data_IF_548397223286
#
_entry.id   IF_548397223286
#
_cell.length_a   1.000
_cell.length_b   1.000
_cell.length_c   1.000
_cell.angle_alpha   90.00
_cell.angle_beta   90.00
_cell.angle_gamma   90.00
#
_symmetry.space_group_name_H-M   'P 1'
#
loop_
_entity.id
_entity.type
_entity.pdbx_description
1 polymer ?
#
# COMPACT_ATOMS: atom_id res chain seq x y z
N UNK A 1 -18.78 21.18 13.87
CA UNK A 1 -19.14 22.28 14.80
C UNK A 1 -19.17 23.35 13.70
N UNK A 2 -20.27 24.20 13.25
CA UNK A 2 -19.82 25.41 12.72
C UNK A 2 -20.61 26.75 13.63
N UNK A 3 -19.91 27.82 14.13
CA UNK A 3 -20.56 28.76 14.50
C UNK A 3 -20.58 30.37 14.01
N UNK A 4 -21.66 31.12 14.24
CA UNK A 4 -22.20 32.08 13.55
C UNK A 4 -22.56 32.81 14.91
N UNK A 5 -22.34 34.70 14.15
CA UNK A 5 -22.93 35.57 15.76
C UNK A 5 -24.25 36.09 15.24
N UNK A 6 -24.97 35.95 15.70
CA UNK A 6 -26.09 36.72 15.33
C UNK A 6 -25.64 38.64 16.54
N UNK A 7 -26.11 39.59 15.53
CA UNK A 7 -25.13 40.83 16.27
C UNK A 7 -26.47 41.90 16.39
N UNK A 8 -26.55 42.37 17.71
CA UNK A 8 -27.41 43.49 18.00
C UNK A 8 -26.61 45.05 17.57
N UNK A 9 -27.36 45.71 16.29
CA UNK A 9 -27.34 46.85 16.35
C UNK A 9 -28.01 48.11 15.94
N UNK A 10 -27.81 48.87 15.94
CA UNK A 10 -28.57 50.67 15.62
C UNK A 10 -28.62 51.35 16.51
N UNK A 11 -29.36 52.64 16.99
CA UNK A 11 -29.47 53.61 17.00
C UNK A 11 -29.85 53.69 18.83
N UNK A 12 -30.40 52.53 19.17
CA UNK A 12 -30.71 52.69 20.76
C UNK A 12 -30.56 51.23 21.12
N UNK A 13 -28.59 51.25 21.48
CA UNK A 13 -28.00 50.00 21.87
C UNK A 13 -28.96 49.23 23.36
N UNK A 14 -29.03 50.60 23.95
CA UNK A 14 -29.22 49.88 25.05
C UNK A 14 -30.89 49.94 25.73
N UNK A 15 -31.36 49.11 24.78
CA UNK A 15 -32.91 48.16 24.31
C UNK A 15 -32.54 46.54 24.40
N UNK A 16 -33.55 45.91 25.56
CA UNK A 16 -33.65 44.35 24.73
C UNK A 16 -33.83 44.36 23.51
N UNK A 17 -33.55 42.71 22.78
CA UNK A 17 -33.88 41.99 21.64
C UNK A 17 -33.91 41.05 21.58
N UNK A 18 -35.22 40.57 20.74
CA UNK A 18 -35.33 38.82 20.11
C UNK A 18 -34.96 38.75 18.78
N UNK A 19 -34.59 37.87 18.32
CA UNK A 19 -34.57 37.37 17.07
C UNK A 19 -34.81 35.61 16.83
N UNK A 20 -35.04 34.98 16.12
CA UNK A 20 -35.60 34.08 15.92
C UNK A 20 -34.59 33.77 14.71
N UNK A 21 -34.23 32.17 14.74
CA UNK A 21 -33.45 31.59 14.05
C UNK A 21 -34.24 30.86 12.93
N UNK A 22 -34.45 30.55 12.11
CA UNK A 22 -34.65 29.93 10.99
C UNK A 22 -34.13 29.07 10.00
N UNK A 23 -34.04 27.69 9.82
CA UNK A 23 -33.87 27.39 8.65
C UNK A 23 -34.68 27.15 7.23
N UNK A 24 -34.76 27.81 6.30
CA UNK A 24 -35.23 27.94 4.94
C UNK A 24 -36.08 26.61 5.04
N UNK A 25 -37.27 26.36 4.04
CA UNK A 25 -37.57 25.19 3.82
C UNK A 25 -37.04 25.10 2.52
N UNK A 26 -36.82 23.60 1.50
CA UNK A 26 -36.96 24.18 -0.14
C UNK A 26 -37.60 24.97 -0.68
N UNK A 27 -38.62 25.21 -0.39
CA UNK A 27 -39.85 26.08 -1.56
C UNK A 27 -39.56 27.35 -1.34
N UNK A 28 -38.98 27.34 0.03
CA UNK A 28 -38.83 29.27 0.37
C UNK A 28 -37.17 29.13 0.03
N UNK A 29 -36.07 28.21 -0.16
CA UNK A 29 -34.71 28.14 -0.33
C UNK A 29 -35.32 28.61 -2.47
N UNK A 30 -35.95 27.82 -2.74
CA UNK A 30 -36.23 27.82 -4.31
C UNK A 30 -36.61 29.25 -4.91
N UNK A 31 -37.79 29.48 -4.25
CA UNK A 31 -38.57 31.04 -4.45
C UNK A 31 -37.50 32.55 -4.31
N UNK A 32 -36.81 32.30 -3.26
CA UNK A 32 -36.20 33.23 -2.63
C UNK A 32 -34.51 33.33 -3.46
N UNK A 33 -34.07 32.21 -4.19
CA UNK A 33 -32.43 31.79 -4.12
C UNK A 33 -32.36 31.26 -5.68
N UNK A 34 -32.85 29.92 -5.53
CA UNK A 34 -32.47 28.86 -6.71
C UNK A 34 -33.01 29.68 -8.29
N UNK A 35 -34.26 29.87 -7.92
CA UNK A 35 -35.00 30.25 -8.90
C UNK A 35 -34.51 32.26 -9.78
N UNK A 36 -34.48 32.55 -8.77
CA UNK A 36 -33.80 33.87 -9.28
C UNK A 36 -32.55 34.23 -9.52
N UNK A 37 -31.80 33.40 -8.98
CA UNK A 37 -30.06 32.90 -9.30
C UNK A 37 -29.89 31.73 -10.56
N UNK A 38 -30.99 31.27 -10.78
CA UNK A 38 -30.41 30.25 -12.03
C UNK A 38 -29.53 28.78 -11.14
N UNK A 39 -29.69 28.79 -10.18
CA UNK A 39 -28.81 27.46 -9.41
C UNK A 39 -29.50 26.59 -8.65
N UNK A 40 -28.74 25.40 -9.09
CA UNK A 40 -30.15 24.04 -8.40
C UNK A 40 -29.48 24.27 -6.89
N UNK A 41 -30.04 25.30 -6.04
CA UNK A 41 -29.85 24.64 -4.44
C UNK A 41 -30.39 23.91 -3.94
N UNK A 42 -29.78 22.78 -3.45
CA UNK A 42 -30.79 22.07 -2.16
C UNK A 42 -30.61 21.91 -0.87
N UNK A 43 -31.07 22.14 -0.33
CA UNK A 43 -31.11 22.30 1.69
C UNK A 43 -30.51 20.59 1.44
N UNK A 44 -29.50 21.19 3.02
CA UNK A 44 -29.75 19.61 3.49
C UNK A 44 -30.67 19.31 3.92
N UNK A 45 -31.02 17.10 4.52
CA UNK A 45 -31.90 16.84 5.14
C UNK A 45 -32.24 17.23 6.60
N UNK A 46 -33.09 17.05 7.44
CA UNK A 46 -33.47 18.01 8.77
C UNK A 46 -32.39 17.11 9.90
N UNK A 47 -31.72 15.59 9.78
CA UNK A 47 -31.64 14.76 10.55
C UNK A 47 -29.98 15.08 10.11
N UNK A 48 -29.51 15.86 9.07
CA UNK A 48 -27.94 16.51 9.05
C UNK A 48 -27.59 17.28 9.84
N UNK A 49 -28.07 17.59 10.66
CA UNK A 49 -27.86 19.33 11.35
C UNK A 49 -28.79 19.16 12.52
N UNK A 50 -28.15 20.14 13.51
CA UNK A 50 -29.32 20.15 14.43
C UNK A 50 -28.63 22.22 15.23
N UNK A 51 -29.14 23.02 15.34
CA UNK A 51 -28.97 24.17 16.21
C UNK A 51 -29.28 24.21 17.75
N UNK A 52 -28.21 24.25 18.03
CA UNK A 52 -27.85 24.75 19.68
C UNK A 52 -29.08 25.78 20.18
N UNK A 53 -29.80 26.37 19.82
CA UNK A 53 -30.78 27.47 19.61
C UNK A 53 -31.68 28.47 18.47
N UNK A 54 -33.19 28.13 18.69
CA UNK A 54 -33.85 28.61 17.94
C UNK A 54 -34.45 29.97 17.81
N UNK A 55 -33.61 30.62 19.28
CA UNK A 55 -33.79 32.04 19.39
C UNK A 55 -33.10 32.44 19.82
N UNK A 56 -32.63 33.72 20.03
CA UNK A 56 -31.61 34.37 20.93
C UNK A 56 -32.30 35.84 21.34
N UNK A 57 -32.07 36.20 22.69
CA UNK A 57 -32.53 37.21 23.06
C UNK A 57 -31.23 37.72 23.95
N UNK A 58 -31.25 39.12 23.41
CA UNK A 58 -30.38 40.36 24.23
C UNK A 58 -30.72 40.92 25.40
N UNK A 59 -29.76 41.28 26.45
CA UNK A 59 -30.13 41.87 27.11
C UNK A 59 -29.64 42.91 26.72
N UNK A 60 -29.74 44.22 27.80
CA UNK A 60 -29.03 45.57 27.55
C UNK A 60 -27.55 45.91 27.16
N UNK A 61 -26.91 44.74 27.64
CA UNK A 61 -25.42 44.99 27.69
C UNK A 61 -24.73 43.76 26.29
N UNK A 62 -26.00 43.08 26.09
CA UNK A 62 -25.58 42.21 25.06
C UNK A 62 -24.95 43.25 23.63
N UNK A 63 -23.89 42.38 22.84
CA UNK A 63 -23.75 42.90 21.51
C UNK A 63 -24.02 41.98 20.59
N UNK A 64 -23.74 41.04 20.97
CA UNK A 64 -23.62 39.71 20.18
C UNK A 64 -24.33 38.31 20.91
N UNK A 65 -24.91 37.08 20.08
CA UNK A 65 -25.27 36.17 20.68
C UNK A 65 -24.74 34.82 19.69
N UNK A 66 -23.63 33.96 20.25
CA UNK A 66 -23.24 32.79 19.40
C UNK A 66 -24.53 32.15 19.11
N UNK A 67 -24.03 31.45 18.21
CA UNK A 67 -25.13 29.90 17.72
C UNK A 67 -24.63 29.16 16.82
N UNK A 68 -24.69 27.96 17.59
CA UNK A 68 -23.84 26.48 17.24
C UNK A 68 -24.32 25.81 16.40
N UNK A 69 -24.61 25.36 15.54
CA UNK A 69 -24.56 24.11 14.12
C UNK A 69 -23.36 23.03 14.11
N UNK A 70 -24.08 22.16 14.34
CA UNK A 70 -23.77 20.28 14.45
C UNK A 70 -23.81 19.53 13.21
N UNK A 71 -23.07 19.44 12.40
CA UNK A 71 -23.51 18.63 11.33
C UNK A 71 -23.30 17.10 11.63
N UNK A 72 -24.26 16.24 11.07
CA UNK A 72 -23.70 14.61 11.05
C UNK A 72 -23.58 14.25 9.34
N UNK A 73 -22.20 14.13 9.38
CA UNK A 73 -21.47 13.66 8.58
C UNK A 73 -21.99 12.59 7.22
N UNK A 74 -22.60 11.62 8.35
CA UNK A 74 -23.29 10.96 7.30
C UNK A 74 -24.40 10.77 6.69
N UNK A 75 -25.34 11.53 7.44
CA UNK A 75 -26.24 12.04 6.68
C UNK A 75 -26.18 13.34 5.52
N UNK A 76 -25.08 13.82 5.76
CA UNK A 76 -25.30 15.22 4.82
C UNK A 76 -24.48 14.40 3.46
N UNK A 77 -23.34 13.95 3.80
CA UNK A 77 -23.01 12.57 2.61
C UNK A 77 -24.07 12.13 1.80
N UNK A 78 -25.05 11.32 2.65
CA UNK A 78 -25.99 11.02 1.96
C UNK A 78 -26.91 11.79 1.20
N UNK A 79 -27.17 13.52 2.01
CA UNK A 79 -27.83 13.99 0.93
C UNK A 79 -27.17 14.67 -0.02
N UNK A 80 -25.54 14.83 -0.40
CA UNK A 80 -25.13 15.03 -1.21
C UNK A 80 -25.03 13.68 -2.34
N UNK A 81 -24.97 12.37 -1.93
CA UNK A 81 -24.97 11.51 -3.19
C UNK A 81 -25.92 11.34 -4.07
N UNK A 82 -27.57 11.68 -3.06
CA UNK A 82 -28.55 11.89 -3.80
C UNK A 82 -29.05 12.54 -5.13
N UNK A 83 -28.46 14.18 -5.03
CA UNK A 83 -27.94 14.95 -6.57
C UNK A 83 -26.71 15.17 -6.64
N UNK A 84 -25.73 14.49 -7.83
CA UNK A 84 -24.12 14.76 -6.87
C UNK A 84 -24.38 16.05 -7.65
N UNK A 85 -25.04 17.36 -8.46
CA UNK A 85 -24.84 18.40 -9.56
C UNK A 85 -25.66 19.43 -8.75
N UNK A 86 -26.00 19.02 -7.68
CA UNK A 86 -26.81 19.95 -6.91
C UNK A 86 -25.84 20.83 -6.11
N UNK A 87 -25.78 22.57 -5.38
CA UNK A 87 -25.37 22.76 -4.80
C UNK A 87 -25.74 22.82 -3.45
N UNK A 88 -25.31 22.26 -2.26
CA UNK A 88 -25.97 21.72 -0.91
C UNK A 88 -25.61 22.64 -0.38
N UNK A 89 -26.99 23.20 0.72
CA UNK A 89 -26.31 24.11 1.48
C UNK A 89 -27.28 24.03 2.72
N UNK A 90 -26.95 24.78 3.57
CA UNK A 90 -27.82 25.21 5.10
C UNK A 90 -27.80 26.73 5.39
N UNK A 91 -29.38 26.84 4.75
CA UNK A 91 -29.79 28.28 4.36
C UNK A 91 -30.83 29.05 5.66
N UNK A 92 -29.57 29.82 6.07
CA UNK A 92 -30.28 30.26 8.06
C UNK A 92 -30.52 31.47 7.50
N UNK A 93 -32.02 31.87 8.13
CA UNK A 93 -32.31 33.23 8.17
C UNK A 93 -32.60 33.72 9.29
N UNK A 94 -32.14 35.15 9.87
CA UNK A 94 -32.73 35.98 11.14
C UNK A 94 -33.91 36.53 11.03
N UNK A 95 -35.05 36.36 11.94
CA UNK A 95 -36.28 37.02 11.69
C UNK A 95 -36.47 37.47 13.10
N UNK A 96 -37.51 38.44 13.37
CA UNK A 96 -37.71 39.08 14.89
C UNK A 96 -39.70 39.33 14.26
N UNK A 97 -40.40 38.99 15.62
CA UNK A 97 -41.48 40.00 15.24
C UNK A 97 -41.39 41.12 16.12
N UNK A 98 -40.47 41.39 17.10
CA UNK A 98 -40.42 42.62 18.12
C UNK A 98 -39.91 43.64 17.62
N UNK A 99 -38.69 43.48 16.69
CA UNK A 99 -37.17 44.16 16.27
C UNK A 99 -37.17 44.36 14.91
N UNK A 100 -36.88 45.72 14.73
CA UNK A 100 -36.35 45.28 12.97
C UNK A 100 -34.82 44.67 12.52
N UNK A 101 -35.11 43.95 11.71
CA UNK A 101 -34.17 42.97 11.14
C UNK A 101 -33.32 43.78 9.75
N UNK A 102 -31.59 43.91 9.83
CA UNK A 102 -31.60 44.45 8.68
C UNK A 102 -31.67 43.05 7.49
N UNK A 103 -31.96 43.62 6.48
CA UNK A 103 -33.05 42.74 5.58
C UNK A 103 -31.57 42.47 4.38
N UNK A 104 -30.05 43.31 4.44
CA UNK A 104 -29.34 42.94 3.57
C UNK A 104 -28.25 41.53 4.43
N UNK A 105 -28.28 42.05 5.91
CA UNK A 105 -27.71 40.80 6.46
C UNK A 105 -28.07 40.10 7.14
N UNK A 106 -29.52 39.45 6.77
CA UNK A 106 -30.67 38.82 7.42
C UNK A 106 -30.18 37.06 7.54
N UNK A 107 -29.37 36.44 5.77
CA UNK A 107 -29.24 35.44 5.68
C UNK A 107 -28.15 34.90 6.14
N UNK A 108 -27.72 33.94 5.88
CA UNK A 108 -26.52 32.66 6.11
C UNK A 108 -27.02 31.59 5.41
N UNK A 109 -25.77 31.34 4.08
CA UNK A 109 -25.51 29.86 3.31
C UNK A 109 -24.58 29.11 3.81
N UNK A 110 -24.44 28.32 4.51
CA UNK A 110 -23.46 27.34 4.36
C UNK A 110 -23.24 26.56 3.30
N UNK A 111 -22.22 26.94 2.04
CA UNK A 111 -22.32 25.84 1.61
C UNK A 111 -21.32 24.77 2.11
N UNK A 112 -21.77 23.22 1.48
CA UNK A 112 -21.25 22.62 1.63
C UNK A 112 -20.67 21.75 0.39
N UNK A 113 -19.24 22.01 0.41
CA UNK A 113 -18.37 21.92 -1.12
C UNK A 113 -18.03 19.95 -1.11
N UNK A 114 -17.39 19.63 -0.02
CA UNK A 114 -17.36 18.51 0.19
C UNK A 114 -17.01 17.89 1.27
N UNK A 115 -17.31 16.39 1.66
CA UNK A 115 -17.59 15.97 3.14
C UNK A 115 -15.96 14.80 3.12
N UNK A 116 -14.62 15.03 3.54
CA UNK A 116 -14.00 14.27 3.67
C UNK A 116 -14.45 13.37 4.86
N UNK A 117 -14.66 12.31 4.71
CA UNK A 117 -14.62 10.78 5.75
C UNK A 117 -13.19 11.02 6.22
N UNK A 118 -12.90 11.07 7.53
CA UNK A 118 -11.40 10.27 7.83
C UNK A 118 -11.15 8.86 7.48
N UNK A 119 -10.16 8.44 7.19
CA UNK A 119 -9.63 6.65 7.28
C UNK A 119 -8.58 6.39 8.11
N UNK A 120 -8.89 5.55 8.62
CA UNK A 120 -7.83 4.80 8.97
C UNK A 120 -7.12 3.57 8.17
N UNK A 121 -5.68 4.09 8.00
CA UNK A 121 -5.31 3.10 7.19
C UNK A 121 -3.65 2.75 8.07
N UNK A 122 -2.84 1.67 7.06
CA UNK A 122 -1.74 1.24 7.02
C UNK A 122 -0.57 3.00 6.66
N UNK A 123 0.19 2.75 7.25
CA UNK A 123 1.27 3.59 7.30
C UNK A 123 2.18 3.62 5.94
N UNK A 124 2.51 2.50 5.36
CA UNK A 124 3.01 1.64 4.72
C UNK A 124 2.35 0.80 3.98
N UNK A 125 2.24 0.99 2.49
CA UNK A 125 1.93 -0.37 1.67
C UNK A 125 2.58 -1.07 0.63
N UNK A 126 4.10 -0.45 0.61
CA UNK A 126 5.04 -1.52 -0.04
C UNK A 126 5.30 -2.66 0.50
N UNK A 127 5.58 -3.86 -0.93
CA UNK A 127 6.28 -4.83 0.07
C UNK A 127 8.15 -4.65 0.00
N UNK A 128 8.24 -4.90 1.48
CA UNK A 128 9.88 -4.70 1.69
C UNK A 128 10.23 -5.60 2.48
N UNK A 129 10.85 -6.51 1.63
CA UNK A 129 11.12 -8.10 2.26
C UNK A 129 12.43 -7.92 2.62
N UNK A 130 12.06 -8.24 4.52
CA UNK A 130 13.31 -8.38 5.45
C UNK A 130 13.96 -9.91 5.32
N UNK A 131 15.24 -9.90 5.27
CA UNK A 131 15.86 -11.21 5.04
C UNK A 131 16.47 -11.51 6.42
N UNK A 132 16.48 -12.55 7.05
CA UNK A 132 16.73 -13.20 7.85
C UNK A 132 17.87 -14.50 7.45
N UNK A 133 18.65 -15.01 7.82
CA UNK A 133 19.80 -16.44 8.25
C UNK A 133 18.67 -17.38 8.47
N UNK A 134 18.61 -18.62 7.88
CA UNK A 134 17.85 -19.91 8.55
C UNK A 134 19.04 -19.84 9.65
N UNK A 135 18.25 -20.66 10.70
CA UNK A 135 19.14 -21.28 11.95
C UNK A 135 19.98 -19.88 12.54
N UNK A 136 19.54 -18.94 12.50
CA UNK A 136 20.85 -17.83 13.39
C UNK A 136 19.47 -17.39 13.68
N UNK A 137 17.92 -16.68 13.66
CA UNK A 137 16.99 -16.17 14.63
C UNK A 137 16.19 -17.38 15.35
N UNK A 138 15.66 -17.44 16.20
CA UNK A 138 14.24 -18.21 16.44
C UNK A 138 13.20 -17.58 16.57
N UNK A 139 13.02 -16.07 16.74
CA UNK A 139 12.34 -15.24 16.95
C UNK A 139 11.93 -13.99 16.04
N UNK A 140 11.37 -13.69 15.25
CA UNK A 140 11.11 -12.26 14.69
C UNK A 140 10.09 -11.60 15.07
N UNK A 141 10.05 -10.49 15.45
CA UNK A 141 9.33 -9.63 16.16
C UNK A 141 8.98 -7.91 15.04
N UNK A 142 7.74 -7.90 14.73
CA UNK A 142 7.56 -6.71 13.65
C UNK A 142 6.74 -6.31 14.31
N UNK A 143 6.71 -5.00 13.61
CA UNK A 143 5.87 -3.73 14.31
C UNK A 143 5.27 -3.38 13.01
N UNK A 144 3.63 -3.38 13.07
CA UNK A 144 3.07 -2.11 11.58
C UNK A 144 1.92 -1.26 12.18
N UNK A 145 3.09 0.04 11.85
CA UNK A 145 2.24 1.02 12.19
C UNK A 145 1.16 1.50 11.08
N UNK A 146 -0.47 1.77 11.91
CA UNK A 146 -1.67 2.20 11.29
C UNK A 146 -1.86 3.61 11.92
N UNK A 147 -2.53 4.00 11.25
CA UNK A 147 -3.03 5.66 11.48
C UNK A 147 -4.14 6.47 11.14
N UNK A 148 -4.80 7.12 11.48
CA UNK A 148 -6.02 8.04 11.28
C UNK A 148 -5.56 9.15 10.71
N UNK A 149 -5.99 9.46 9.76
CA UNK A 149 -5.68 10.69 8.63
C UNK A 149 -6.06 12.18 9.22
N UNK A 150 -6.38 12.08 10.52
CA UNK A 150 -6.91 13.43 11.47
C UNK A 150 -6.74 12.99 12.71
N UNK A 151 -7.07 14.68 13.06
CA UNK A 151 -6.98 14.49 14.94
C UNK A 151 -7.75 13.59 15.23
N UNK A 152 -7.47 12.89 16.48
CA UNK A 152 -8.28 12.02 17.08
C UNK A 152 -8.86 12.12 18.25
N UNK A 153 -9.91 12.11 18.40
CA UNK A 153 -11.29 12.80 19.53
C UNK A 153 -11.27 11.36 19.88
N UNK A 154 -11.80 10.44 20.14
CA UNK A 154 -12.56 9.04 20.18
C UNK A 154 -11.49 8.46 20.49
N UNK A 155 -12.15 6.93 21.67
CA UNK A 155 -11.36 5.59 20.95
C UNK A 155 -11.60 4.99 20.19
N UNK A 156 -11.29 4.39 19.43
CA UNK A 156 -11.15 3.70 18.11
C UNK A 156 -10.86 2.32 18.37
N UNK A 157 -11.38 1.51 18.06
CA UNK A 157 -10.97 0.10 18.52
C UNK A 157 -11.13 -0.47 16.48
N UNK A 158 -10.06 -1.18 16.41
CA UNK A 158 -9.57 -1.36 14.56
C UNK A 158 -9.15 -2.86 14.99
N UNK A 159 -9.74 -3.72 13.79
CA UNK A 159 -10.00 -4.97 13.42
C UNK A 159 -8.75 -5.20 12.40
N UNK A 160 -8.17 -6.36 12.84
CA UNK A 160 -7.00 -7.05 11.61
C UNK A 160 -7.69 -8.42 11.48
N UNK A 161 -7.25 -8.60 9.99
CA UNK A 161 -7.53 -10.11 9.85
C UNK A 161 -6.34 -10.52 8.85
N UNK A 162 -6.25 -11.62 8.15
CA UNK A 162 -5.18 -12.12 7.49
C UNK A 162 -6.03 -12.35 5.92
N UNK A 163 -5.69 -11.90 4.95
CA UNK A 163 -6.19 -12.12 3.79
C UNK A 163 -5.27 -12.97 2.76
N UNK A 164 -5.47 -14.70 2.78
CA UNK A 164 -4.64 -15.50 2.22
C UNK A 164 -4.36 -15.34 0.93
N UNK A 165 -5.39 -14.79 -0.04
CA UNK A 165 -5.80 -14.96 -1.34
C UNK A 165 -4.99 -13.86 -2.14
N UNK A 166 -4.56 -13.10 -1.15
CA UNK A 166 -3.51 -11.75 -1.75
C UNK A 166 -2.31 -12.27 -2.10
N UNK A 167 -1.62 -13.28 -1.48
CA UNK A 167 -0.20 -14.33 -2.02
C UNK A 167 -0.78 -14.53 -3.26
N UNK A 168 -1.82 -15.45 -3.81
CA UNK A 168 -1.26 -16.02 -5.20
C UNK A 168 -1.62 -14.90 -5.88
N UNK A 169 -3.06 -13.66 -5.53
CA UNK A 169 -2.37 -12.56 -6.57
C UNK A 169 -1.49 -11.86 -6.65
N UNK A 170 -0.55 -11.40 -5.52
CA UNK A 170 0.20 -10.79 -5.61
C UNK A 170 1.67 -11.57 -6.36
N UNK A 171 1.87 -12.77 -5.93
CA UNK A 171 2.65 -13.81 -6.92
C UNK A 171 2.77 -13.67 -8.38
N UNK A 172 1.05 -14.00 -8.65
CA UNK A 172 1.00 -13.72 -10.65
C UNK A 172 1.11 -12.44 -10.58
N UNK A 173 0.89 -11.06 -10.10
CA UNK A 173 1.10 -9.37 -10.23
C UNK A 173 2.24 -9.71 -10.94
N UNK A 174 3.28 -10.32 -9.86
CA UNK A 174 4.81 -9.61 -9.83
C UNK A 174 5.68 -10.36 -10.23
N UNK A 175 5.10 -11.91 -10.48
CA UNK A 175 5.90 -12.68 -11.25
C UNK A 175 7.05 -13.32 -9.76
N UNK A 176 6.69 -13.45 -8.29
CA UNK A 176 7.17 -13.24 -7.47
C UNK A 176 6.32 -15.14 -6.80
N UNK A 177 7.44 -15.83 -6.07
CA UNK A 177 7.09 -16.91 -5.25
C UNK A 177 6.75 -17.01 -3.68
N UNK A 178 6.31 -15.90 -3.01
CA UNK A 178 5.92 -15.87 -2.09
C UNK A 178 5.46 -16.74 -1.29
N UNK A 179 5.27 -17.27 -0.29
CA UNK A 179 3.97 -18.30 0.36
C UNK A 179 3.44 -18.00 1.89
N UNK A 180 2.15 -17.97 1.95
CA UNK A 180 1.64 -18.01 3.00
C UNK A 180 2.51 -18.12 4.07
N UNK A 181 2.51 -17.08 5.04
CA UNK A 181 3.19 -17.57 6.42
C UNK A 181 2.58 -18.71 7.53
N UNK A 182 2.60 -19.57 7.66
CA UNK A 182 1.76 -20.75 8.29
C UNK A 182 1.52 -19.50 9.83
N UNK A 183 -0.29 -20.03 9.87
CA UNK A 183 -0.64 -19.62 11.54
C UNK A 183 -0.22 -19.95 12.72
N UNK A 184 0.42 -21.28 12.30
CA UNK A 184 0.73 -21.79 13.17
C UNK A 184 2.44 -21.05 13.95
N UNK A 185 2.82 -20.75 13.08
CA UNK A 185 4.20 -19.88 13.30
C UNK A 185 4.43 -18.40 13.70
N UNK A 186 2.96 -17.16 13.41
CA UNK A 186 2.76 -16.46 14.27
C UNK A 186 1.67 -15.77 15.17
N UNK A 187 1.74 -14.71 15.65
CA UNK A 187 0.44 -13.95 16.80
C UNK A 187 0.62 -12.96 16.20
N UNK A 188 -0.59 -12.42 16.39
CA UNK A 188 -0.78 -11.11 16.54
C UNK A 188 -2.26 -10.42 17.12
N UNK A 189 -2.39 -9.44 17.83
CA UNK A 189 -4.08 -8.93 17.87
C UNK A 189 -4.76 -8.67 17.04
N UNK A 190 -6.08 -9.33 17.09
CA UNK A 190 -6.97 -9.25 16.34
C UNK A 190 -7.93 -7.94 16.43
N UNK A 191 -7.58 -6.85 17.40
CA UNK A 191 -8.41 -5.66 17.65
C UNK A 191 -7.15 -5.01 18.54
N UNK A 192 -6.84 -3.55 18.38
CA UNK A 192 -6.09 -2.53 18.62
C UNK A 192 -6.98 -1.51 19.48
N UNK A 193 -7.06 -0.96 20.44
CA UNK A 193 -7.58 0.42 20.60
C UNK A 193 -6.60 1.68 20.23
N UNK A 194 -7.09 2.81 19.07
CA UNK A 194 -6.37 3.70 19.64
C UNK A 194 -7.27 4.25 20.59
N UNK A 195 -6.41 4.80 21.25
CA UNK A 195 -6.94 5.97 22.81
C UNK A 195 -7.16 7.62 22.18
N UNK A 196 -8.35 8.09 23.23
CA UNK A 196 -8.48 9.71 22.16
C UNK A 196 -7.13 10.12 22.31
N UNK A 197 -7.07 11.25 21.71
CA UNK A 197 -5.58 11.86 21.38
C UNK A 197 -4.75 11.83 20.84
N UNK A 198 -4.70 10.50 20.49
CA UNK A 198 -3.47 9.58 19.45
C UNK A 198 -4.16 9.60 18.16
N UNK A 199 -3.17 9.56 17.23
CA UNK A 199 -3.32 9.28 15.92
C UNK A 199 -2.70 8.38 14.84
N UNK A 200 -2.39 7.41 15.25
CA UNK A 200 -1.29 6.16 15.26
C UNK A 200 -1.10 5.47 16.33
N UNK A 201 -1.44 3.71 16.07
CA UNK A 201 -0.92 2.80 16.46
C UNK A 201 0.31 1.69 15.72
N UNK A 202 0.09 0.66 16.83
CA UNK A 202 0.93 -0.50 16.36
C UNK A 202 0.52 -1.94 16.84
N UNK A 203 0.57 -2.55 15.57
CA UNK A 203 0.15 -4.08 15.59
C UNK A 203 1.50 -4.88 15.37
N UNK A 204 1.80 -5.83 16.82
CA UNK A 204 3.06 -5.95 16.81
C UNK A 204 2.68 -7.75 16.45
N UNK A 205 3.92 -7.94 15.36
CA UNK A 205 3.19 -9.38 15.27
C UNK A 205 4.49 -10.32 15.05
N UNK A 206 4.81 -11.68 15.90
CA UNK A 206 5.48 -11.85 16.61
C UNK A 206 5.42 -13.18 15.63
N UNK A 207 6.71 -14.06 15.12
CA UNK A 207 7.01 -14.80 14.78
C UNK A 207 8.14 -15.76 15.00
N UNK A 208 7.84 -16.77 15.49
CA UNK A 208 8.77 -18.08 15.65
C UNK A 208 9.46 -18.58 14.35
N UNK A 209 10.66 -18.14 13.99
CA UNK A 209 11.37 -18.06 13.03
C UNK A 209 11.81 -19.36 13.42
N UNK A 210 11.74 -20.01 14.18
CA UNK A 210 12.51 -21.57 14.44
C UNK A 210 12.21 -22.89 13.66
N UNK A 211 11.17 -22.16 13.03
CA UNK A 211 9.46 -23.60 12.62
C UNK A 211 9.92 -23.15 11.56
N UNK A 212 10.63 -22.13 11.02
CA UNK A 212 10.35 -21.90 9.53
C UNK A 212 11.18 -22.48 8.80
N UNK A 213 11.20 -23.02 7.57
CA UNK A 213 12.21 -23.38 6.29
C UNK A 213 12.68 -22.13 5.89
N UNK A 214 13.50 -22.44 5.07
CA UNK A 214 13.99 -21.24 3.99
C UNK A 214 13.10 -21.44 2.79
N UNK A 215 13.18 -19.92 2.77
CA UNK A 215 12.14 -19.49 1.40
C UNK A 215 11.43 -18.03 1.59
N UNK A 216 10.76 -17.79 1.01
CA UNK A 216 10.44 -16.20 1.16
C UNK A 216 8.76 -16.43 1.32
N UNK A 217 8.24 -15.81 2.54
CA UNK A 217 7.24 -15.90 3.45
C UNK A 217 6.60 -14.34 3.09
N UNK A 218 4.80 -14.21 2.80
CA UNK A 218 4.49 -13.16 3.03
C UNK A 218 3.24 -12.93 4.31
N UNK A 219 2.55 -12.41 5.05
CA UNK A 219 1.63 -12.10 5.71
C UNK A 219 1.14 -11.11 5.72
N UNK A 220 -0.18 -11.12 4.79
CA UNK A 220 -0.87 -9.70 4.09
C UNK A 220 -1.82 -9.26 5.49
N UNK A 221 -1.68 -8.60 5.89
CA UNK A 221 -2.55 -8.01 7.01
C UNK A 221 -3.57 -6.82 6.45
N UNK A 222 -4.90 -7.07 7.16
CA UNK A 222 -5.34 -5.93 6.36
C UNK A 222 -5.93 -5.57 7.46
N UNK A 223 -6.89 -4.70 7.43
CA UNK A 223 -7.99 -3.60 8.60
C UNK A 223 -9.21 -3.91 8.06
N UNK A 224 -9.46 -4.82 8.72
CA UNK A 224 -11.30 -5.79 8.61
C UNK A 224 -11.80 -4.62 9.08
N UNK A 225 -11.92 -3.53 10.21
CA UNK A 225 -12.93 -2.99 10.64
C UNK A 225 -12.54 -1.95 11.83
N UNK A 226 -12.91 -0.78 11.66
CA UNK A 226 -13.17 0.21 12.57
C UNK A 226 -14.00 0.39 13.22
N UNK A 227 -13.78 0.69 14.76
CA UNK A 227 -15.23 1.47 15.38
C UNK A 227 -16.21 3.08 15.27
N UNK A 228 -15.15 3.63 14.73
CA UNK A 228 -15.05 5.32 13.86
C UNK A 228 -14.55 5.09 12.56
N UNK A 229 -15.15 6.31 11.76
CA UNK A 229 -14.61 6.52 10.61
C UNK A 229 -14.44 5.32 9.47
N UNK A 230 -14.15 5.72 8.42
CA UNK A 230 -14.06 5.04 7.25
C UNK A 230 -12.62 3.96 7.31
N UNK A 231 -12.43 2.85 6.90
CA UNK A 231 -11.35 1.99 6.60
C UNK A 231 -10.38 3.05 4.87
N UNK A 232 -9.19 3.37 4.95
CA UNK A 232 -8.68 3.71 3.57
C UNK A 232 -8.91 2.53 2.56
N UNK A 233 -9.53 3.07 1.11
CA UNK A 233 -9.60 1.98 0.49
C UNK A 233 -8.52 2.03 -0.18
N UNK A 234 -7.13 2.47 0.20
CA UNK A 234 -6.04 2.05 -0.62
C UNK A 234 -4.65 2.25 0.11
N UNK A 235 -4.77 2.01 1.50
CA UNK A 235 -4.33 1.91 2.62
C UNK A 235 -4.69 0.74 3.55
N UNK A 236 -5.58 0.11 3.53
CA UNK A 236 -5.97 -0.71 4.31
C UNK A 236 -5.25 -2.31 4.38
N UNK A 237 -4.05 -2.61 3.37
CA UNK A 237 -3.29 -3.94 3.22
C UNK A 237 -1.82 -3.80 3.69
N UNK A 238 -1.23 -4.12 4.17
CA UNK A 238 0.05 -4.46 4.88
C UNK A 238 0.47 -5.47 4.65
N UNK A 239 1.25 -5.88 3.23
CA UNK A 239 2.12 -7.33 2.94
C UNK A 239 3.46 -7.35 4.10
N UNK A 240 3.34 -7.84 5.34
CA UNK A 240 4.83 -8.17 5.50
C UNK A 240 5.31 -9.29 5.01
N UNK A 241 6.31 -9.17 4.54
CA UNK A 241 7.39 -9.93 4.16
C UNK A 241 8.55 -10.05 4.55
N UNK A 242 9.05 -11.27 4.63
CA UNK A 242 10.48 -12.14 5.14
C UNK A 242 10.68 -12.95 3.86
N UNK A 243 12.42 -13.14 4.49
CA UNK A 243 12.97 -14.06 3.93
C UNK A 243 13.39 -14.76 4.55
N UNK A 244 13.47 -16.23 4.64
CA UNK A 244 14.51 -17.20 5.65
C UNK A 244 15.10 -17.90 4.66
N UNK A 245 16.56 -16.92 4.57
CA UNK A 245 17.78 -16.87 3.54
C UNK A 245 18.74 -18.39 4.28
N UNK A 246 18.50 -19.27 2.75
CA UNK A 246 19.53 -20.47 3.45
C UNK A 246 20.91 -20.77 3.25
N UNK A 247 21.49 -21.49 3.80
CA UNK A 247 23.14 -20.99 3.81
C UNK A 247 23.37 -21.28 2.30
N UNK A 248 24.60 -20.09 1.78
CA UNK A 248 24.73 -20.50 0.32
C UNK A 248 25.43 -21.83 -0.17
N UNK A 249 25.67 -22.22 -1.04
CA UNK A 249 26.19 -23.63 -1.15
C UNK A 249 27.02 -23.49 -2.02
N UNK A 250 28.28 -24.06 -1.75
CA UNK A 250 29.56 -24.42 -2.02
C UNK A 250 29.62 -24.81 -3.35
N UNK A 251 30.06 -24.12 -4.71
CA UNK A 251 29.75 -24.00 -5.70
C UNK A 251 31.00 -25.03 -6.72
N UNK A 252 31.95 -25.76 -5.61
CA UNK A 252 33.38 -25.87 -5.89
C UNK A 252 32.77 -27.54 -6.43
N UNK A 253 33.33 -27.39 -7.68
CA UNK A 253 33.04 -29.26 -8.68
C UNK A 253 31.78 -28.66 -9.41
N UNK A 254 31.11 -27.71 -9.47
CA UNK A 254 30.07 -27.44 -9.99
C UNK A 254 30.40 -27.50 -11.65
N UNK A 255 29.27 -27.51 -12.50
CA UNK A 255 29.36 -27.21 -14.10
C UNK A 255 28.44 -26.62 -14.61
N UNK A 256 28.47 -25.76 -15.34
CA UNK A 256 27.53 -24.65 -16.01
C UNK A 256 27.94 -24.87 -17.65
N UNK A 257 26.61 -25.31 -18.22
CA UNK A 257 26.31 -25.21 -19.95
C UNK A 257 25.61 -24.59 -20.32
N UNK A 258 25.29 -23.23 -21.41
CA UNK A 258 24.67 -23.00 -22.00
C UNK A 258 24.60 -22.70 -23.42
N UNK A 259 22.97 -22.82 -23.62
CA UNK A 259 22.64 -22.74 -25.33
C UNK A 259 23.10 -21.56 -26.31
N UNK A 260 23.62 -20.55 -25.63
CA UNK A 260 24.34 -19.57 -26.04
C UNK A 260 25.36 -19.24 -25.25
N UNK A 261 26.72 -19.21 -26.12
CA UNK A 261 28.27 -18.65 -25.44
C UNK A 261 29.06 -18.10 -26.30
N UNK A 262 29.08 -16.88 -25.92
CA UNK A 262 30.73 -16.04 -26.83
C UNK A 262 32.02 -16.70 -26.39
N UNK A 263 32.60 -17.68 -27.58
CA UNK A 263 33.53 -18.42 -27.22
C UNK A 263 35.14 -17.11 -28.26
N UNK A 264 34.79 -16.52 -28.60
CA UNK A 264 36.09 -15.36 -29.48
C UNK A 264 35.94 -14.64 -29.14
N UNK A 265 34.61 -13.63 -28.86
CA UNK A 265 34.78 -12.27 -28.45
C UNK A 265 35.37 -11.64 -27.26
N UNK A 266 35.41 -12.53 -26.13
CA UNK A 266 35.60 -12.28 -24.86
C UNK A 266 37.02 -12.65 -24.47
N UNK A 267 37.79 -13.14 -25.47
CA UNK A 267 38.96 -13.74 -24.61
C UNK A 267 39.90 -13.39 -24.44
N UNK A 268 40.30 -12.04 -24.48
CA UNK A 268 40.55 -11.02 -23.97
C UNK A 268 40.49 -10.38 -22.24
N UNK A 269 39.07 -10.45 -21.88
CA UNK A 269 39.03 -11.13 -20.98
C UNK A 269 38.75 -11.95 -19.95
N UNK A 270 39.17 -13.27 -20.59
CA UNK A 270 38.80 -14.53 -19.87
C UNK A 270 37.39 -14.51 -19.64
N UNK A 271 36.39 -13.92 -20.40
CA UNK A 271 34.88 -13.98 -20.09
C UNK A 271 34.19 -15.31 -21.53
N UNK A 272 33.11 -15.19 -21.45
CA UNK A 272 32.06 -15.49 -22.73
C UNK A 272 31.71 -16.86 -22.00
N UNK A 273 32.76 -17.68 -21.76
CA UNK A 273 31.70 -19.35 -21.59
C UNK A 273 31.06 -19.44 -20.15
N UNK A 274 29.80 -20.29 -20.19
CA UNK A 274 29.31 -20.59 -18.96
C UNK A 274 29.89 -21.02 -17.78
N UNK A 275 30.59 -21.08 -17.87
CA UNK A 275 31.07 -21.98 -16.72
C UNK A 275 31.92 -20.46 -16.03
N UNK A 276 32.29 -19.23 -16.40
CA UNK A 276 32.31 -18.07 -15.82
C UNK A 276 31.63 -17.48 -14.82
N UNK A 277 30.28 -18.45 -14.65
CA UNK A 277 29.06 -17.48 -14.09
C UNK A 277 29.30 -18.20 -12.18
N UNK A 278 29.77 -19.38 -12.34
CA UNK A 278 30.73 -20.57 -11.23
C UNK A 278 32.18 -19.81 -10.67
N UNK A 279 33.01 -19.06 -11.20
CA UNK A 279 33.85 -19.64 -10.72
C UNK A 279 34.56 -18.28 -9.74
N UNK A 280 33.57 -17.73 -9.37
CA UNK A 280 34.01 -16.91 -7.55
C UNK A 280 34.34 -15.47 -8.66
N UNK A 281 34.80 -14.99 -9.56
CA UNK A 281 35.60 -14.16 -10.22
C UNK A 281 34.68 -13.27 -10.60
N UNK A 282 34.13 -11.94 -10.15
CA UNK A 282 33.33 -11.01 -10.37
C UNK A 282 33.61 -9.94 -11.46
N UNK A 283 34.68 -10.63 -11.73
CA UNK A 283 35.23 -9.63 -13.08
C UNK A 283 35.15 -10.01 -14.20
N UNK A 284 35.10 -11.76 -14.43
CA UNK A 284 34.54 -12.87 -15.60
C UNK A 284 32.95 -12.94 -15.37
N UNK A 285 32.83 -12.71 -16.90
CA UNK A 285 31.23 -13.32 -17.06
C UNK A 285 31.09 -14.18 -18.16
N UNK A 286 30.09 -14.87 -17.98
CA UNK A 286 29.18 -15.32 -19.05
C UNK A 286 28.56 -14.55 -20.31
N UNK A 287 28.53 -14.51 -21.21
CA UNK A 287 27.99 -14.02 -22.52
C UNK A 287 27.16 -14.78 -23.64
N UNK A 288 26.24 -14.13 -23.84
CA UNK A 288 25.27 -14.79 -25.25
C UNK A 288 26.31 -14.68 -25.60
N UNK A 289 25.79 -15.48 -27.14
CA UNK A 289 27.25 -15.37 -28.39
C UNK A 289 26.49 -13.93 -29.08
N UNK A 290 27.35 -13.02 -29.61
CA UNK A 290 27.35 -12.47 -30.63
C UNK A 290 28.64 -12.29 -31.91
N UNK A 291 29.33 -12.26 -31.41
CA UNK A 291 30.28 -12.54 -32.63
C UNK A 291 30.10 -13.70 -34.03
N UNK A 292 29.83 -13.06 -35.13
CA UNK A 292 29.49 -13.88 -36.45
C UNK A 292 27.86 -14.29 -36.02
N UNK A 293 26.91 -13.32 -35.45
CA UNK A 293 25.47 -13.11 -35.61
C UNK A 293 25.14 -13.82 -33.92
N UNK A 294 23.90 -12.95 -33.34
CA UNK A 294 23.43 -13.12 -32.23
C UNK A 294 22.33 -14.78 -32.51
N UNK A 295 22.22 -15.46 -31.21
CA UNK A 295 21.33 -16.46 -31.43
C UNK A 295 20.05 -15.78 -30.36
N UNK A 296 18.92 -16.10 -31.21
CA UNK A 296 17.49 -15.50 -30.50
C UNK A 296 17.83 -16.23 -29.37
N UNK A 297 16.74 -15.30 -28.32
CA UNK A 297 16.31 -15.78 -26.59
C UNK A 297 15.28 -16.92 -26.63
N UNK A 298 15.11 -17.65 -25.86
CA UNK A 298 15.34 -17.56 -24.50
C UNK A 298 16.94 -18.44 -24.57
N UNK A 299 17.83 -17.59 -23.24
CA UNK A 299 18.94 -18.14 -23.12
C UNK A 299 18.79 -19.18 -21.86
N UNK A 300 19.14 -20.09 -22.16
CA UNK A 300 18.98 -20.66 -20.55
C UNK A 300 20.38 -21.44 -20.50
N UNK A 301 21.11 -20.92 -19.34
CA UNK A 301 21.98 -21.66 -18.16
C UNK A 301 21.67 -23.06 -17.58
N UNK A 302 22.23 -24.26 -17.68
CA UNK A 302 22.23 -25.01 -17.17
C UNK A 302 23.12 -25.48 -15.84
N UNK A 303 22.92 -25.50 -15.32
CA UNK A 303 24.01 -26.01 -14.04
C UNK A 303 23.73 -27.35 -13.28
N UNK A 304 24.98 -28.12 -12.96
CA UNK A 304 24.90 -29.54 -12.21
C UNK A 304 26.06 -29.28 -10.98
N UNK A 305 25.14 -29.32 -10.06
CA UNK A 305 25.42 -29.10 -8.91
C UNK A 305 26.32 -30.49 -7.93
N UNK A 306 26.10 -31.61 -8.93
CA UNK A 306 26.91 -32.43 -8.63
C UNK A 306 26.34 -33.59 -7.46
N UNK A 307 25.85 -32.93 -6.56
CA UNK A 307 24.99 -33.93 -5.22
C UNK A 307 23.41 -32.74 -5.29
N UNK A 308 22.90 -33.97 -4.92
CA UNK A 308 21.45 -33.36 -4.41
C UNK A 308 20.93 -32.34 -3.23
N UNK A 309 20.45 -31.10 -3.36
CA UNK A 309 20.26 -30.21 -2.78
C UNK A 309 18.75 -29.84 -2.67
N UNK A 310 18.28 -29.32 -1.84
CA UNK A 310 16.80 -28.41 -2.05
C UNK A 310 16.92 -27.12 -1.32
N UNK A 311 16.81 -26.62 -3.64
CA UNK A 311 17.28 -25.37 -3.50
C UNK A 311 15.79 -23.91 -2.76
N UNK A 312 16.45 -23.05 -2.16
CA UNK A 312 15.29 -22.35 -1.43
C UNK A 312 15.34 -21.03 -2.33
N UNK A 313 16.75 -20.56 -2.60
CA UNK A 313 16.45 -19.35 -3.67
C UNK A 313 17.82 -19.48 -4.23
N UNK A 314 17.83 -18.44 -5.57
CA UNK A 314 18.95 -18.14 -6.52
C UNK A 314 19.47 -17.29 -6.36
N UNK A 315 20.54 -16.40 -6.69
CA UNK A 315 20.87 -14.88 -6.77
C UNK A 315 21.83 -14.97 -8.51
N UNK A 316 21.78 -13.84 -8.69
CA UNK A 316 22.35 -13.19 -10.15
C UNK A 316 23.04 -12.14 -9.90
N UNK A 317 23.91 -12.00 -10.34
CA UNK A 317 25.42 -10.61 -10.45
C UNK A 317 25.51 -10.73 -11.71
N UNK A 318 24.39 -9.09 -12.15
CA UNK A 318 25.51 -8.32 -13.67
C UNK A 318 26.94 -8.20 -13.61
N UNK A 319 27.08 -8.52 -14.78
CA UNK A 319 28.84 -8.29 -15.11
C UNK A 319 28.93 -6.83 -14.73
N UNK A 320 30.25 -6.67 -14.56
CA UNK A 320 30.52 -5.03 -14.13
C UNK A 320 30.37 -3.66 -15.41
N UNK A 321 29.53 -3.00 -15.27
CA UNK A 321 29.35 -1.45 -16.12
C UNK A 321 28.08 -2.01 -16.91
N UNK A 322 27.72 -3.38 -16.62
CA UNK A 322 25.63 -3.40 -17.61
C UNK A 322 25.26 -3.92 -16.78
N UNK A 323 23.84 -4.12 -17.20
CA UNK A 323 22.87 -4.42 -16.67
C UNK A 323 22.32 -5.58 -17.48
N UNK A 324 22.78 -6.32 -18.51
CA UNK A 324 21.88 -6.73 -19.59
C UNK A 324 20.97 -7.07 -19.13
N UNK A 325 20.66 -8.46 -18.37
CA UNK A 325 19.78 -9.35 -17.87
C UNK A 325 18.86 -8.87 -17.88
N UNK A 326 17.45 -8.65 -17.96
CA UNK A 326 16.03 -8.35 -17.75
C UNK A 326 15.05 -9.47 -16.88
N UNK A 327 14.78 -10.18 -17.14
CA UNK A 327 13.61 -10.94 -16.40
C UNK A 327 13.48 -12.63 -17.18
N UNK A 328 13.34 -13.33 -16.33
CA UNK A 328 13.36 -14.73 -16.59
C UNK A 328 12.69 -15.69 -15.80
N UNK A 329 13.19 -17.41 -16.00
CA UNK A 329 12.38 -18.23 -14.85
C UNK A 329 13.74 -19.47 -14.34
N UNK A 330 13.58 -19.47 -13.45
CA UNK A 330 13.79 -20.48 -12.37
C UNK A 330 13.36 -22.72 -12.73
N UNK A 331 14.33 -22.72 -12.87
CA UNK A 331 13.77 -24.32 -12.98
C UNK A 331 14.77 -25.28 -12.29
N UNK A 332 14.08 -26.47 -11.48
CA UNK A 332 14.80 -27.00 -10.95
C UNK A 332 14.52 -28.97 -11.50
N UNK A 333 15.68 -29.48 -11.44
CA UNK A 333 15.85 -30.90 -12.31
C UNK A 333 16.47 -32.33 -11.24
N UNK A 334 15.97 -32.98 -11.31
CA UNK A 334 16.40 -34.54 -10.35
C UNK A 334 17.34 -35.20 -11.50
N UNK A 335 16.69 -35.16 -12.86
CA UNK A 335 17.82 -35.78 -13.53
C UNK A 335 18.53 -35.10 -15.19
N UNK A 336 18.32 -33.69 -14.80
CA UNK A 336 18.63 -32.67 -16.21
C UNK A 336 17.61 -32.76 -17.53
N UNK A 337 16.83 -33.68 -17.60
CA UNK A 337 16.03 -34.12 -18.33
C UNK A 337 14.01 -33.26 -18.16
N UNK A 338 13.81 -33.51 -17.23
CA UNK A 338 12.50 -33.13 -16.29
C UNK A 338 12.36 -32.00 -15.61
N UNK A 339 12.33 -30.80 -16.11
CA UNK A 339 12.02 -29.84 -15.39
C UNK A 339 10.71 -29.08 -14.56
N UNK A 340 10.74 -28.79 -13.30
CA UNK A 340 9.81 -27.93 -12.46
C UNK A 340 10.53 -26.38 -12.71
N UNK A 341 9.66 -25.75 -12.92
CA UNK A 341 9.44 -24.19 -12.77
C UNK A 341 9.25 -23.91 -11.41
N UNK A 342 10.02 -23.08 -10.74
CA UNK A 342 10.04 -23.06 -9.53
C UNK A 342 9.95 -22.08 -9.12
N UNK A 343 9.98 -20.52 -9.78
CA UNK A 343 9.96 -19.21 -9.54
C UNK A 343 10.25 -18.62 -10.82
N UNK A 344 10.30 -17.07 -10.84
CA UNK A 344 10.50 -15.91 -11.69
C UNK A 344 11.49 -15.43 -11.33
N UNK A 345 12.47 -14.24 -12.22
CA UNK A 345 12.91 -13.16 -11.75
C UNK A 345 13.06 -12.16 -12.60
N UNK A 346 13.07 -10.47 -11.95
CA UNK A 346 13.31 -9.62 -13.04
C UNK A 346 14.15 -8.84 -12.07
N UNK A 347 15.13 -8.91 -13.20
CA UNK A 347 16.91 -8.28 -12.13
C UNK A 347 16.88 -6.63 -12.15
N UNK A 348 16.64 -5.76 -11.81
CA UNK A 348 17.19 -4.30 -11.08
C UNK A 348 18.12 -4.22 -11.92
N UNK A 349 18.13 -2.81 -12.43
CA UNK A 349 19.45 -1.96 -13.07
C UNK A 349 20.59 -2.06 -11.79
N UNK A 350 20.83 -3.03 -11.35
CA UNK A 350 21.89 -2.70 -10.21
C UNK A 350 23.16 -3.66 -10.02
N UNK A 351 23.81 -3.01 -9.65
CA UNK A 351 25.47 -3.87 -9.67
C UNK A 351 25.49 -4.99 -8.60
N UNK A 352 24.67 -5.17 -7.88
CA UNK A 352 24.33 -5.60 -6.45
C UNK A 352 24.15 -7.52 -6.98
N UNK A 353 24.84 -8.41 -6.30
CA UNK A 353 24.28 -9.10 -6.22
C UNK A 353 22.11 -9.86 -6.05
N UNK A 354 21.90 -9.97 -6.47
CA UNK A 354 20.12 -9.91 -6.14
C UNK A 354 19.72 -11.64 -6.17
N UNK A 355 18.95 -11.71 -4.92
CA UNK A 355 18.27 -12.53 -3.98
C UNK A 355 17.12 -12.96 -4.77
N UNK A 356 16.55 -14.29 -5.15
CA UNK A 356 15.23 -14.43 -5.94
C UNK A 356 14.73 -15.08 -4.84
N UNK A 357 13.68 -15.68 -4.25
CA UNK A 357 12.80 -16.56 -3.92
C UNK A 357 12.06 -17.71 -4.74
N UNK A 358 12.48 -18.69 -5.03
CA UNK A 358 11.61 -19.68 -5.16
C UNK A 358 11.29 -20.76 -4.59
N UNK A 359 10.19 -21.68 -5.20
CA UNK A 359 9.29 -22.54 -4.49
C UNK A 359 10.73 -23.52 -3.98
N UNK A 360 10.70 -24.20 -2.41
CA UNK A 360 11.78 -24.93 -2.09
C UNK A 360 11.44 -26.20 -3.23
N UNK A 361 12.98 -26.61 -3.69
CA UNK A 361 12.58 -27.89 -4.57
C UNK A 361 13.68 -28.92 -4.71
N UNK A 362 13.67 -29.90 -4.29
CA UNK A 362 14.84 -30.57 -4.49
C UNK A 362 15.17 -31.10 -5.85
N UNK A 363 16.53 -31.51 -5.82
CA UNK A 363 17.53 -31.31 -7.54
C UNK A 363 18.78 -31.57 -7.42
N UNK A 364 19.35 -32.30 -8.43
CA UNK A 364 20.50 -32.08 -8.27
C UNK A 364 20.93 -30.75 -9.47
N UNK A 365 20.18 -30.59 -10.32
CA UNK A 365 20.58 -29.71 -11.69
C UNK A 365 19.06 -28.30 -11.23
N UNK A 366 19.79 -27.21 -12.03
CA UNK A 366 18.82 -25.85 -11.78
C UNK A 366 19.58 -25.18 -13.39
N UNK A 367 18.16 -24.56 -14.05
CA UNK A 367 18.61 -23.83 -14.84
C UNK A 367 17.68 -22.26 -14.78
N UNK A 368 18.54 -21.88 -15.41
CA UNK A 368 18.16 -20.02 -15.21
C UNK A 368 17.89 -19.80 -16.97
N UNK A 369 16.88 -19.55 -17.10
CA UNK A 369 16.42 -19.12 -18.41
C UNK A 369 15.47 -17.68 -18.48
N UNK A 370 16.64 -16.81 -19.47
CA UNK A 370 16.48 -15.39 -19.55
C UNK A 370 15.62 -15.23 -20.68
N UNK A 371 14.34 -14.52 -20.59
CA UNK A 371 13.50 -14.37 -21.14
C UNK A 371 13.41 -13.25 -22.11
N UNK A 372 13.93 -11.59 -21.48
CA UNK A 372 14.40 -10.75 -22.16
C UNK A 372 15.42 -10.16 -21.22
N UNK A 373 16.02 -9.32 -22.67
CA UNK A 373 17.18 -8.54 -21.64
C UNK A 373 16.87 -6.57 -22.24
N UNK A 374 17.42 -6.36 -21.20
CA UNK A 374 17.75 -4.54 -21.46
C UNK A 374 18.75 -3.63 -22.46
N UNK A 375 19.45 -4.90 -22.85
CA UNK A 375 20.49 -4.91 -24.31
C UNK A 375 20.04 -5.59 -25.39
N UNK A 376 19.27 -5.39 -26.11
CA UNK A 376 18.69 -5.93 -27.27
C UNK A 376 18.65 -7.24 -27.34
N UNK A 377 19.38 -7.81 -27.91
CA UNK A 377 19.50 -9.58 -27.74
C UNK A 377 20.75 -10.02 -26.85
N UNK A 378 21.33 -9.16 -26.26
CA UNK A 378 22.89 -9.48 -25.52
C UNK A 378 22.65 -9.71 -24.27
N UNK A 379 23.22 -10.81 -23.46
CA UNK A 379 22.85 -10.76 -21.94
C UNK A 379 24.12 -11.45 -21.43
N UNK A 380 24.51 -11.13 -20.12
CA UNK A 380 25.88 -11.03 -19.72
C UNK A 380 25.84 -11.13 -18.31
N UNK A 381 25.92 -12.72 -17.33
CA UNK A 381 26.18 -12.56 -15.96
C UNK A 381 27.31 -12.74 -15.54
N UNK A 382 28.07 -12.06 -14.67
CA UNK A 382 29.06 -12.39 -14.03
C UNK A 382 28.95 -13.94 -13.15
N UNK A 383 28.06 -13.76 -11.87
CA UNK A 383 28.12 -14.92 -11.15
C UNK A 383 25.99 -15.59 -11.02
N UNK A 384 26.21 -16.86 -10.81
CA UNK A 384 24.53 -17.35 -10.32
C UNK A 384 25.03 -18.21 -9.02
N UNK A 385 24.91 -17.37 -7.65
CA UNK A 385 24.57 -18.69 -6.65
C UNK A 385 23.23 -19.19 -6.44
N UNK A 386 23.40 -20.40 -5.61
CA UNK A 386 22.02 -20.77 -4.90
C UNK A 386 22.18 -20.97 -3.22
N UNK A 387 21.56 -21.20 -3.27
CA UNK A 387 20.98 -21.22 -1.72
C UNK A 387 20.08 -22.18 -1.21
N UNK A 388 20.50 -23.44 -0.32
CA UNK A 388 19.42 -24.15 -0.08
C UNK A 388 20.12 -25.04 1.24
N UNK A 389 19.26 -26.26 1.52
CA UNK A 389 19.96 -27.43 2.00
C UNK A 389 20.01 -28.58 1.48
N UNK A 390 21.21 -29.41 2.10
CA UNK A 390 21.30 -30.72 1.83
C UNK A 390 20.78 -31.94 2.57
#
# INVERSE_FOLDING_TARGET
VYTFSVVKTGGQPDQTATADIHVLTQEELDRKYSTPESVNYRKISEDSYSLDVSQVAFSVEDRYKLVHISLNQQSVKASMESEPDATWVLPIQVTSTTDSINAEMNSLFLQINEIVMPTMGFSSTLVNTKEYKYGEVSTISESIEFKLDTDNKWDIDCGFTVNEEYVNTYNSANGTSFRLLPQSVYSMAETISLPNGTTSGNLGVDINAGELEPGDYMLPVRISSVSQFEISPTANFYPLSIRILAPQLDRTGWTAEANSEELYGETSTNSGPAARVLDGVTSTFWHSKWQGGSLPMPYELIIDAKDTYTFAQFALLHRANYTDVGSGEFFVSTDGIDWTKVGNFTMKKEQSVQVFGVIPTEGRYFKVKINTSNRDTNCALAEIYAYGLK
#
